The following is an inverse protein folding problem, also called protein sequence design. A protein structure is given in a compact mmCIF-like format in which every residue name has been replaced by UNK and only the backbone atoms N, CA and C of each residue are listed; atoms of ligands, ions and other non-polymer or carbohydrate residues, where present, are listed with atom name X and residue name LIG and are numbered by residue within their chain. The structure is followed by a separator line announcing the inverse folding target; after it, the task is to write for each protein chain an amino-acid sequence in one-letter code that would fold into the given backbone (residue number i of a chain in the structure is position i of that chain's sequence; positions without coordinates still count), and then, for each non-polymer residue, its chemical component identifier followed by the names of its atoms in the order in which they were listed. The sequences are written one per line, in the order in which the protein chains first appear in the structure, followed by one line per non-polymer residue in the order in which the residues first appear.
data_IF_421120666387
#
_entry.id   IF_421120666387
#
_cell.length_a   1.000
_cell.length_b   1.000
_cell.length_c   1.000
_cell.angle_alpha   90.00
_cell.angle_beta   90.00
_cell.angle_gamma   90.00
#
_symmetry.space_group_name_H-M   'P 1'
#
loop_
_entity.id
_entity.type
_entity.pdbx_description
1 polymer ?
#
# COMPACT_ATOMS: atom_id res chain seq x y z
N UNK A 1 14.60 -16.38 16.94
CA UNK A 1 14.00 -15.09 16.38
C UNK A 1 13.70 -14.35 17.86
N UNK A 2 14.50 -13.26 17.87
CA UNK A 2 14.77 -11.96 18.53
C UNK A 2 13.69 -11.77 18.53
N UNK A 3 13.01 -12.19 20.57
CA UNK A 3 11.74 -11.54 21.42
C UNK A 3 11.08 -10.53 21.12
N UNK A 4 10.74 -9.43 20.20
CA UNK A 4 10.30 -7.94 20.41
C UNK A 4 8.69 -7.87 21.04
N UNK A 5 8.29 -6.69 21.85
CA UNK A 5 7.11 -6.34 21.62
C UNK A 5 6.17 -5.68 20.63
N UNK A 6 7.21 -4.91 20.36
CA UNK A 6 6.69 -4.22 19.40
C UNK A 6 7.57 -3.65 17.89
N UNK A 7 6.76 -3.48 16.73
CA UNK A 7 7.22 -3.03 15.23
C UNK A 7 6.34 -2.95 14.89
N UNK A 8 6.52 -1.87 14.56
CA UNK A 8 5.64 -0.92 13.52
C UNK A 8 6.92 -0.58 11.83
N UNK A 9 6.28 -1.00 11.05
CA UNK A 9 7.05 -0.71 9.90
C UNK A 9 6.00 -0.34 8.65
N UNK A 10 6.33 0.88 8.12
CA UNK A 10 5.94 1.97 7.35
C UNK A 10 6.69 1.46 5.52
N UNK A 11 5.42 1.32 4.98
CA UNK A 11 6.35 0.80 3.14
C UNK A 11 5.69 1.68 2.62
N UNK A 12 6.04 2.79 1.90
CA UNK A 12 5.86 3.56 1.18
C UNK A 12 6.56 3.25 -0.75
N UNK A 13 5.62 3.78 -1.75
CA UNK A 13 6.63 3.88 -3.17
C UNK A 13 5.86 4.26 -4.10
N UNK A 14 6.46 4.43 -5.32
CA UNK A 14 5.71 4.14 -6.53
C UNK A 14 5.03 2.95 -7.27
N UNK A 15 4.40 3.02 -8.00
CA UNK A 15 3.62 2.01 -8.62
C UNK A 15 4.44 0.63 -9.17
N UNK A 16 4.16 -0.28 -9.41
CA UNK A 16 4.84 -1.30 -9.21
C UNK A 16 6.29 -1.59 -8.92
N UNK A 17 7.01 -0.77 -7.90
CA UNK A 17 8.07 -0.96 -7.25
C UNK A 17 8.48 -1.72 -6.73
N UNK A 18 7.50 -2.87 -7.01
CA UNK A 18 7.67 -4.45 -5.39
C UNK A 18 7.40 -4.12 -4.10
N UNK A 19 6.96 -2.90 -3.72
CA UNK A 19 6.72 -2.92 -2.50
C UNK A 19 5.87 -3.52 -1.52
N UNK A 20 4.79 -3.91 -2.24
CA UNK A 20 3.81 -5.29 -1.98
C UNK A 20 4.57 -6.79 -1.51
N UNK A 21 5.16 -7.33 -2.17
CA UNK A 21 6.14 -8.08 -2.55
C UNK A 21 6.95 -8.02 -1.33
N UNK A 22 8.05 -6.99 -1.18
CA UNK A 22 8.40 -6.67 0.19
C UNK A 22 8.04 -6.74 1.39
N UNK A 23 6.81 -6.21 1.44
CA UNK A 23 5.92 -6.33 2.74
C UNK A 23 5.67 -7.49 3.18
N UNK A 24 5.31 -8.16 2.11
CA UNK A 24 4.66 -9.37 2.29
C UNK A 24 5.67 -10.55 3.08
N UNK A 25 6.97 -10.64 2.40
CA UNK A 25 8.07 -11.06 3.23
C UNK A 25 8.60 -11.02 4.05
N UNK A 26 8.80 -9.43 4.84
CA UNK A 26 8.99 -9.03 5.65
C UNK A 26 8.29 -9.36 7.16
N UNK A 27 6.39 -8.90 6.39
CA UNK A 27 5.54 -9.78 7.33
C UNK A 27 5.72 -11.01 7.62
N UNK A 28 5.74 -11.84 6.83
CA UNK A 28 5.63 -13.30 7.07
C UNK A 28 7.30 -13.62 7.95
N UNK A 29 8.56 -13.13 7.13
CA UNK A 29 9.87 -13.51 8.22
C UNK A 29 9.47 -12.95 9.88
N UNK A 30 9.10 -12.28 10.05
CA UNK A 30 9.19 -11.19 11.48
C UNK A 30 7.63 -11.35 11.66
N UNK A 31 6.40 -12.65 11.53
CA UNK A 31 5.05 -12.50 12.01
C UNK A 31 4.55 -10.97 12.12
N UNK A 32 4.44 -10.22 11.40
CA UNK A 32 3.53 -9.58 11.68
C UNK A 32 2.10 -8.82 11.04
N UNK A 33 1.62 -8.10 10.99
CA UNK A 33 0.19 -8.58 10.76
C UNK A 33 -0.11 -7.11 9.91
N UNK A 34 -0.04 -8.04 8.12
CA UNK A 34 0.11 -6.69 6.90
C UNK A 34 -1.07 -6.26 6.73
N UNK A 35 -0.80 -5.02 6.80
CA UNK A 35 -1.95 -4.33 6.25
C UNK A 35 -1.27 -3.45 4.45
N UNK A 36 -2.72 -3.75 3.43
CA UNK A 36 -2.39 -3.33 2.41
C UNK A 36 -3.57 -2.16 2.47
N UNK A 37 -2.99 -0.50 1.87
CA UNK A 37 -3.92 0.27 2.15
C UNK A 37 -4.54 0.48 0.40
N UNK A 38 -4.22 -0.18 -0.18
CA UNK A 38 -4.34 -0.25 -1.43
C UNK A 38 -5.47 -1.35 -1.53
N UNK A 39 -5.92 -2.28 -0.90
CA UNK A 39 -6.88 -2.81 -0.92
C UNK A 39 -8.49 -2.44 -0.18
N UNK A 40 -7.87 -1.48 1.06
CA UNK A 40 -8.77 -0.84 1.50
C UNK A 40 -9.61 0.04 0.10
N UNK A 41 -9.10 0.82 -0.69
CA UNK A 41 -9.12 1.61 -1.85
C UNK A 41 -9.85 0.93 -2.81
N UNK A 42 -9.83 -0.41 -3.15
CA UNK A 42 -9.52 -1.39 -3.94
C UNK A 42 -11.36 -1.75 -3.77
N UNK A 43 -11.69 -2.24 -1.85
CA UNK A 43 -12.73 -2.85 -1.44
C UNK A 43 -14.10 -1.31 -1.60
N UNK A 44 -13.37 -0.13 -1.27
CA UNK A 44 -14.55 1.21 -1.63
C UNK A 44 -14.98 1.13 -2.90
N UNK A 45 -13.84 0.87 -4.02
CA UNK A 45 -14.09 1.12 -4.83
C UNK A 45 -15.38 -0.22 -5.92
N UNK A 46 -15.04 -1.12 -5.14
CA UNK A 46 -15.85 -2.83 -5.70
C UNK A 46 -17.60 -2.47 -5.13
N UNK A 47 -17.40 -1.55 -3.70
CA UNK A 47 -18.79 -1.18 -2.96
C UNK A 47 -19.75 -0.79 -3.52
N UNK A 48 -18.91 0.67 -4.38
CA UNK A 48 -19.44 1.83 -5.04
C UNK A 48 -19.67 1.23 -6.22
N UNK A 49 -19.12 0.38 -7.05
CA UNK A 49 -19.03 0.25 -8.43
C UNK A 49 -20.43 -1.01 -8.30
N UNK A 50 -20.43 -1.73 -7.47
CA UNK A 50 -21.57 -2.76 -7.16
C UNK A 50 -23.15 -2.15 -6.68
N UNK A 51 -22.86 -1.19 -5.81
CA UNK A 51 -24.60 -0.68 -5.08
C UNK A 51 -24.51 0.68 -6.04
N UNK A 52 -23.80 0.77 -6.49
CA UNK A 52 -24.07 2.58 -7.02
C UNK A 52 -25.18 3.31 -6.13
N UNK A 53 -24.55 3.70 -4.86
CA UNK A 53 -25.03 4.24 -3.87
C UNK A 53 -25.69 5.99 -4.05
N UNK A 54 -26.34 6.33 -3.50
CA UNK A 54 -27.01 8.05 -3.87
C UNK A 54 -25.89 8.19 -2.92
N UNK A 55 -25.80 8.06 -1.79
CA UNK A 55 -24.36 8.87 -1.02
C UNK A 55 -23.29 7.81 -0.36
N UNK A 56 -22.36 8.04 -1.64
CA UNK A 56 -21.47 7.01 -1.63
C UNK A 56 -20.25 7.10 -0.44
N UNK A 57 -20.72 8.30 0.45
CA UNK A 57 -19.76 8.82 1.67
C UNK A 57 -20.87 7.78 3.24
N UNK A 58 -21.79 7.90 2.81
CA UNK A 58 -22.79 7.70 4.27
C UNK A 58 -22.98 6.19 4.07
N UNK A 59 -22.78 5.84 2.89
CA UNK A 59 -22.49 4.14 2.66
C UNK A 59 -21.52 3.56 2.79
N UNK A 60 -20.21 4.03 2.41
CA UNK A 60 -18.89 3.31 3.08
C UNK A 60 -18.82 3.92 4.33
N UNK A 61 -19.09 4.79 5.21
CA UNK A 61 -19.33 4.88 6.82
C UNK A 61 -20.14 3.75 7.00
N UNK A 62 -20.81 3.50 6.71
CA UNK A 62 -22.17 2.22 7.45
C UNK A 62 -21.04 0.96 7.25
N UNK A 63 -20.67 0.79 5.73
CA UNK A 63 -19.49 -0.68 5.11
C UNK A 63 -18.55 -0.88 6.33
N UNK A 64 -17.76 0.24 6.62
CA UNK A 64 -16.47 0.28 7.10
C UNK A 64 -16.70 0.03 8.51
N UNK A 65 -18.19 0.73 9.61
CA UNK A 65 -18.19 0.34 11.16
C UNK A 65 -17.95 -1.58 11.53
N UNK A 66 -18.50 -2.26 10.33
CA UNK A 66 -19.16 -3.95 10.44
C UNK A 66 -18.26 -4.45 9.97
N UNK A 67 -17.45 -4.25 8.69
CA UNK A 67 -16.56 -5.15 8.30
C UNK A 67 -15.15 -5.31 9.06
N UNK A 68 -14.64 -6.90 8.98
CA UNK A 68 -13.55 -7.11 9.54
C UNK A 68 -12.19 -6.72 8.16
N UNK A 69 -10.82 -6.43 8.84
CA UNK A 69 -9.77 -6.77 7.92
C UNK A 69 -9.74 -7.71 6.81
N UNK A 70 -9.79 -9.11 7.59
CA UNK A 70 -10.17 -10.16 7.53
C UNK A 70 -10.66 -10.76 6.18
N UNK A 71 -12.24 -10.06 6.42
CA UNK A 71 -13.33 -9.94 4.96
C UNK A 71 -13.19 -9.33 4.07
N UNK A 72 -12.37 -8.21 3.98
CA UNK A 72 -11.82 -7.67 2.77
C UNK A 72 -10.62 -8.49 2.46
N UNK A 73 -9.43 -8.48 3.06
CA UNK A 73 -8.47 -9.21 1.92
C UNK A 73 -8.92 -10.76 1.28
N UNK A 74 -10.11 -11.22 2.02
CA UNK A 74 -10.58 -12.11 1.23
C UNK A 74 -11.57 -12.03 -0.13
N UNK A 75 -11.55 -11.07 -0.28
CA UNK A 75 -12.23 -11.03 -1.81
C UNK A 75 -11.25 -10.62 -2.91
N UNK A 76 -12.16 -11.19 -4.09
CA UNK A 76 -11.71 -10.73 -5.36
C UNK A 76 -11.54 -8.84 -5.64
N UNK A 77 -10.36 -8.42 -5.65
CA UNK A 77 -10.13 -7.18 -5.43
C UNK A 77 -9.48 -6.19 -6.78
N UNK A 78 -8.97 -7.23 -7.49
CA UNK A 78 -8.06 -7.08 -8.68
C UNK A 78 -8.97 -6.94 -9.71
N UNK A 79 -9.77 -6.55 -10.39
CA UNK A 79 -10.35 -6.31 -11.61
C UNK A 79 -9.77 -4.79 -12.12
N UNK A 80 -9.67 -5.28 -13.79
CA UNK A 80 -9.54 -3.54 -13.96
C UNK A 80 -10.30 -2.40 -13.75
N UNK A 81 -11.56 -2.83 -14.18
CA UNK A 81 -12.58 -1.81 -13.41
C UNK A 81 -12.31 -1.48 -12.14
N UNK A 82 -12.39 -2.04 -10.79
CA UNK A 82 -11.71 -1.37 -9.36
C UNK A 82 -10.85 -0.80 -9.91
N UNK A 83 -9.80 -1.44 -9.98
CA UNK A 83 -7.69 -0.59 -10.52
C UNK A 83 -7.99 0.50 -11.54
N UNK A 84 -8.69 1.15 -12.33
CA UNK A 84 -9.07 2.30 -12.87
C UNK A 84 -10.41 3.02 -11.83
N UNK A 85 -10.74 2.81 -11.26
CA UNK A 85 -11.85 3.17 -10.32
C UNK A 85 -11.20 4.00 -9.43
N UNK A 86 -9.95 3.04 -8.31
CA UNK A 86 -9.43 3.39 -7.25
C UNK A 86 -8.48 4.80 -7.51
N UNK A 87 -7.87 5.10 -8.78
CA UNK A 87 -7.42 6.12 -9.18
C UNK A 87 -7.83 7.37 -9.22
N UNK A 88 -9.34 7.42 -9.18
CA UNK A 88 -10.38 8.39 -9.44
C UNK A 88 -10.58 8.87 -7.70
N UNK A 89 -10.57 7.87 -7.24
CA UNK A 89 -11.90 7.61 -5.42
C UNK A 89 -10.42 7.97 -4.31
N UNK A 90 -9.23 8.08 -4.46
CA UNK A 90 -8.27 8.20 -3.92
C UNK A 90 -8.12 9.35 -3.86
N UNK A 91 -8.17 10.19 -4.58
CA UNK A 91 -7.90 11.79 -4.53
C UNK A 91 -9.67 12.59 -3.85
N UNK A 92 -10.47 11.87 -3.45
CA UNK A 92 -11.86 12.34 -2.80
C UNK A 92 -11.30 12.58 -1.10
N UNK A 93 -11.32 13.41 -0.51
CA UNK A 93 -10.80 13.76 1.16
C UNK A 93 -11.62 12.72 2.18
N UNK A 94 -13.01 12.88 1.77
CA UNK A 94 -14.20 12.17 2.50
C UNK A 94 -13.40 10.52 2.33
N UNK A 95 -13.48 9.91 1.31
CA UNK A 95 -13.12 8.56 1.21
C UNK A 95 -11.85 8.11 2.20
N UNK A 96 -10.88 9.21 1.89
CA UNK A 96 -9.35 8.71 2.42
C UNK A 96 -9.50 8.78 3.84
N UNK A 97 -10.30 9.81 4.67
CA UNK A 97 -10.83 10.20 5.65
C UNK A 97 -11.03 8.90 6.65
N UNK A 98 -12.43 8.00 5.90
CA UNK A 98 -12.74 6.43 6.09
C UNK A 98 -11.47 5.49 6.22
N UNK A 99 -10.98 5.55 5.41
CA UNK A 99 -10.18 4.72 5.35
C UNK A 99 -9.52 4.69 5.79
N UNK A 100 -8.61 5.73 6.43
CA UNK A 100 -7.54 6.25 7.17
C UNK A 100 -8.18 5.96 8.68
N UNK A 101 -9.52 6.11 9.32
CA UNK A 101 -9.79 5.84 10.54
C UNK A 101 -10.06 4.01 10.40
N UNK A 102 -10.30 4.06 9.70
CA UNK A 102 -10.39 2.17 9.64
C UNK A 102 -9.03 1.73 9.54
N UNK A 103 -7.67 2.32 9.41
CA UNK A 103 -6.36 1.63 8.93
C UNK A 103 -5.73 1.90 10.85
N UNK A 104 -6.48 3.56 11.00
CA UNK A 104 -5.93 3.77 12.23
C UNK A 104 -6.52 2.78 13.84
N UNK A 105 -7.95 2.54 13.33
CA UNK A 105 -8.05 1.48 14.50
C UNK A 105 -7.73 0.40 14.44
N UNK A 106 -6.90 -0.43 12.89
CA UNK A 106 -6.32 -1.67 13.46
C UNK A 106 -4.30 -1.56 13.54
N UNK A 107 -4.16 -0.57 13.18
CA UNK A 107 -2.80 -0.03 13.68
C UNK A 107 -2.64 -0.40 15.33
N UNK A 108 -3.50 0.85 15.75
CA UNK A 108 -3.97 1.03 17.54
C UNK A 108 -3.94 -0.41 18.26
N UNK A 109 -4.54 -1.49 17.35
CA UNK A 109 -4.73 -3.24 17.96
C UNK A 109 -3.60 -3.85 17.86
N UNK A 110 -2.47 -3.54 17.43
CA UNK A 110 -1.46 -4.59 16.80
C UNK A 110 -0.21 -3.93 16.85
N UNK A 111 0.64 -4.22 17.62
CA UNK A 111 1.78 -3.67 18.19
C UNK A 111 3.10 -4.28 17.08
N UNK A 112 2.45 -5.51 16.64
CA UNK A 112 3.53 -6.13 15.71
C UNK A 112 2.84 -5.92 13.99
N UNK A 113 3.07 -5.06 13.14
CA UNK A 113 2.50 -4.54 12.04
C UNK A 113 3.19 -3.90 11.01
N UNK A 114 3.02 -4.78 9.44
CA UNK A 114 3.60 -3.91 8.47
C UNK A 114 2.45 -2.97 7.96
N UNK A 115 2.08 -1.96 7.15
CA UNK A 115 1.51 -1.27 6.71
C UNK A 115 1.78 -0.89 5.16
N UNK A 116 1.41 -1.04 3.99
CA UNK A 116 2.14 -0.87 3.15
C UNK A 116 1.05 0.24 2.26
N UNK A 117 1.33 0.87 1.68
CA UNK A 117 0.81 2.15 1.09
C UNK A 117 1.48 3.09 -0.03
N UNK A 118 0.93 4.47 -0.03
CA UNK A 118 1.56 5.42 -0.78
C UNK A 118 2.14 6.90 0.18
N UNK A 119 1.20 6.91 1.55
CA UNK A 119 1.26 7.69 2.16
C UNK A 119 1.25 7.52 3.80
N UNK A 120 2.00 6.26 4.13
CA UNK A 120 1.87 5.61 5.30
C UNK A 120 2.65 6.13 5.98
N UNK A 121 4.31 6.69 6.03
CA UNK A 121 5.23 6.74 7.01
C UNK A 121 4.67 8.51 6.95
N UNK A 122 4.36 9.24 6.06
CA UNK A 122 3.76 10.65 5.93
C UNK A 122 2.58 11.36 6.47
N UNK A 123 1.56 10.34 6.66
CA UNK A 123 0.32 10.62 7.16
C UNK A 123 -0.19 9.38 8.14
N UNK A 124 -0.46 8.22 7.58
CA UNK A 124 -0.72 7.08 8.92
C UNK A 124 -0.39 6.98 10.15
N UNK A 125 1.08 6.64 9.83
CA UNK A 125 2.29 6.49 10.92
C UNK A 125 3.19 8.14 11.31
N UNK A 126 3.06 8.86 10.86
CA UNK A 126 3.71 10.27 11.05
C UNK A 126 3.36 10.44 12.76
N UNK A 127 2.39 10.14 13.07
CA UNK A 127 2.66 11.18 14.73
C UNK A 127 2.33 9.38 15.82
N UNK A 128 1.17 9.32 15.97
CA UNK A 128 0.60 8.25 16.94
C UNK A 128 -0.45 7.16 16.41
N UNK A 129 0.36 5.63 16.51
CA UNK A 129 1.17 5.45 16.47
C UNK A 129 2.76 6.28 15.42
N UNK A 130 3.73 6.39 15.51
CA UNK A 130 4.78 6.66 14.81
C UNK A 130 5.26 4.98 14.79
N UNK A 131 6.02 5.39 13.35
CA UNK A 131 6.67 3.79 12.76
C UNK A 131 7.79 3.74 13.69
N UNK A 132 7.84 2.66 13.40
CA UNK A 132 10.09 2.18 14.17
C UNK A 132 10.47 2.18 12.63
N UNK A 133 10.29 2.13 11.54
CA UNK A 133 11.28 2.00 10.41
C UNK A 133 9.92 2.31 9.06
N UNK A 134 10.89 3.02 8.45
CA UNK A 134 10.42 3.35 7.29
C UNK A 134 11.13 3.00 6.21
N UNK A 135 10.21 2.61 4.81
CA UNK A 135 10.80 1.82 3.77
C UNK A 135 10.44 2.61 2.74
N UNK A 136 11.16 3.38 1.52
CA UNK A 136 10.37 4.14 0.53
C UNK A 136 11.32 3.18 -0.78
N UNK A 137 10.17 2.57 -1.99
CA UNK A 137 10.69 1.75 -2.95
C UNK A 137 10.46 2.31 -3.76
N UNK A 138 11.22 2.40 -4.52
CA UNK A 138 11.42 3.09 -5.96
C UNK A 138 12.24 1.61 -7.06
N UNK A 139 11.37 2.04 -8.49
CA UNK A 139 11.98 1.30 -9.49
C UNK A 139 12.28 1.76 -10.51
N UNK A 140 12.69 1.59 -11.42
CA UNK A 140 12.85 2.00 -12.88
C UNK A 140 12.10 1.90 -13.51
N UNK A 141 11.05 2.68 -14.64
CA UNK A 141 10.11 2.93 -14.80
C UNK A 141 9.80 1.36 -16.66
N UNK A 142 11.12 1.17 -16.80
CA UNK A 142 11.15 -0.17 -17.52
C UNK A 142 10.91 -1.20 -16.95
N UNK A 143 11.81 -1.22 -15.91
CA UNK A 143 11.79 -2.57 -14.77
C UNK A 143 10.61 -2.88 -14.65
N UNK A 144 9.84 -2.07 -13.97
CA UNK A 144 8.51 -2.05 -12.95
C UNK A 144 7.38 -2.40 -13.81
N UNK A 145 7.40 -1.81 -15.43
CA UNK A 145 6.35 -1.79 -16.30
C UNK A 145 6.86 -3.39 -17.11
N UNK A 146 7.84 -3.75 -17.46
CA UNK A 146 8.18 -5.17 -17.79
C UNK A 146 7.98 -5.90 -16.59
N UNK A 147 7.94 -6.15 -15.23
CA UNK A 147 7.33 -6.98 -14.34
C UNK A 147 5.80 -6.99 -14.27
N UNK A 148 5.17 -5.78 -14.39
CA UNK A 148 3.75 -5.75 -14.32
C UNK A 148 3.08 -6.24 -15.28
N UNK A 149 3.54 -6.26 -16.63
CA UNK A 149 3.15 -7.04 -17.79
C UNK A 149 3.09 -8.30 -18.18
N UNK A 150 4.35 -8.72 -17.08
CA UNK A 150 4.49 -10.03 -16.84
C UNK A 150 3.17 -10.92 -15.94
N UNK A 151 2.83 -10.04 -14.60
CA UNK A 151 2.02 -10.33 -13.67
C UNK A 151 0.82 -10.36 -14.69
N UNK A 152 0.14 -9.42 -15.49
CA UNK A 152 -0.79 -9.25 -16.51
C UNK A 152 -0.96 -10.41 -17.56
N UNK A 153 -0.13 -11.54 -17.47
CA UNK A 153 0.02 -12.40 -18.80
C UNK A 153 0.13 -11.63 -20.00
N UNK A 154 0.79 -11.23 -20.36
CA UNK A 154 0.84 -10.17 -21.78
C UNK A 154 -0.25 -9.65 -22.47
N UNK A 155 -1.25 -9.40 -21.26
CA UNK A 155 -2.52 -9.47 -22.00
C UNK A 155 -2.72 -7.64 -22.87
N UNK A 156 -1.99 -6.76 -22.24
CA UNK A 156 -2.23 -5.40 -22.73
C UNK A 156 -0.65 -4.99 -23.04
N UNK A 157 -0.40 -4.09 -24.45
CA UNK A 157 0.75 -3.75 -25.02
C UNK A 157 1.73 -3.40 -23.76
N UNK A 158 3.10 -3.64 -23.89
CA UNK A 158 3.70 -3.08 -22.97
C UNK A 158 4.00 -1.93 -22.91
N UNK A 159 4.11 -0.69 -23.72
CA UNK A 159 3.87 0.53 -24.06
C UNK A 159 2.87 0.99 -23.19
N UNK A 160 1.24 0.44 -23.04
CA UNK A 160 0.49 0.64 -22.34
C UNK A 160 0.81 0.71 -20.76
N UNK A 161 1.13 -0.22 -20.35
CA UNK A 161 1.60 -0.66 -19.24
C UNK A 161 2.53 0.24 -18.66
N UNK A 162 4.00 0.65 -19.01
CA UNK A 162 4.38 1.85 -18.98
C UNK A 162 4.04 3.36 -18.41
N UNK A 163 2.86 3.51 -19.67
CA UNK A 163 2.39 4.79 -19.76
C UNK A 163 1.51 4.66 -18.48
N UNK A 164 0.18 4.06 -18.34
CA UNK A 164 -0.26 3.78 -16.76
C UNK A 164 0.45 4.02 -15.92
N UNK A 165 1.53 3.21 -15.78
CA UNK A 165 2.52 3.18 -14.59
C UNK A 165 2.99 4.77 -14.08
N UNK A 166 3.85 4.69 -15.12
CA UNK A 166 4.00 6.29 -15.05
C UNK A 166 3.16 7.57 -14.62
N UNK A 167 2.16 7.18 -15.44
CA UNK A 167 0.74 8.53 -15.15
C UNK A 167 0.38 8.43 -13.95
N UNK A 168 0.12 6.74 -13.30
CA UNK A 168 -0.19 6.81 -11.50
C UNK A 168 0.58 7.54 -10.71
N UNK A 169 1.92 6.86 -10.79
CA UNK A 169 2.90 7.60 -9.84
C UNK A 169 3.35 9.11 -9.97
N UNK A 170 2.71 9.60 -10.98
CA UNK A 170 2.69 10.68 -11.48
C UNK A 170 1.57 11.63 -10.48
N UNK A 171 0.44 10.90 -10.70
CA UNK A 171 -0.84 11.40 -9.88
C UNK A 171 -0.81 11.28 -8.55
N UNK A 172 0.10 10.07 -7.90
CA UNK A 172 0.12 10.05 -6.50
C UNK A 172 0.94 11.08 -5.55
N UNK A 173 2.09 11.29 -6.70
CA UNK A 173 3.16 12.68 -6.48
C UNK A 173 2.44 13.87 -6.28
N UNK A 174 1.85 14.08 -7.13
CA UNK A 174 1.54 15.70 -7.73
C UNK A 174 -0.05 16.06 -7.25
N UNK A 175 -0.67 14.67 -5.97
CA UNK A 175 -1.99 14.91 -5.38
C UNK A 175 -1.92 16.06 -4.56
N UNK A 176 -3.35 16.36 -4.37
CA UNK A 176 -3.07 17.98 -3.23
C UNK A 176 -3.62 16.99 -1.60
N UNK A 177 -4.05 16.35 -2.12
CA UNK A 177 -4.28 15.30 -0.36
C UNK A 177 -3.18 14.15 -0.05
N UNK A 178 -2.34 14.24 0.66
CA UNK A 178 -1.39 13.41 1.10
C UNK A 178 -0.56 12.63 -0.17
N UNK A 179 0.52 13.98 -0.83
CA UNK A 179 1.19 12.86 -1.89
C UNK A 179 1.98 11.82 -1.53
N UNK A 180 2.39 11.17 -2.64
CA UNK A 180 3.47 10.42 -2.30
C UNK A 180 5.03 11.03 -2.21
N UNK A 181 5.54 11.18 -0.68
CA UNK A 181 6.89 11.44 -0.76
C UNK A 181 7.75 10.74 0.33
N UNK A 182 8.91 10.35 -0.31
CA UNK A 182 9.58 9.90 0.83
C UNK A 182 9.93 10.91 2.12
N UNK A 183 9.93 10.42 2.98
CA UNK A 183 9.76 11.10 4.54
C UNK A 183 11.77 11.11 4.59
N UNK A 184 12.61 11.87 5.30
CA UNK A 184 14.10 12.30 6.12
C UNK A 184 14.00 10.72 6.15
N UNK A 185 13.83 10.58 7.18
CA UNK A 185 14.23 9.26 7.77
C UNK A 185 13.78 7.70 7.26
N UNK A 186 13.28 7.56 6.35
CA UNK A 186 12.99 6.63 5.44
C UNK A 186 14.20 6.25 4.29
N UNK A 187 13.82 4.82 4.62
CA UNK A 187 15.05 4.19 4.07
C UNK A 187 14.86 3.65 2.37
N UNK A 188 15.51 4.15 1.53
CA UNK A 188 15.33 3.99 0.47
C UNK A 188 15.82 2.43 -0.48
N UNK A 189 15.01 1.91 -0.85
CA UNK A 189 15.29 0.62 -1.40
C UNK A 189 14.96 0.42 -2.91
N UNK A 190 16.28 0.65 -4.19
CA UNK A 190 15.97 0.55 -5.32
C UNK A 190 16.05 -0.76 -5.78
N UNK A 191 14.67 -1.31 -6.25
CA UNK A 191 14.39 -2.46 -6.44
C UNK A 191 14.53 -3.24 -7.95
N UNK A 192 15.26 -2.13 -9.16
CA UNK A 192 15.54 -2.71 -9.91
C UNK A 192 16.60 -3.26 -10.47
N UNK A 193 17.50 -3.41 -9.48
CA UNK A 193 18.57 -4.13 -9.90
C UNK A 193 19.00 -5.66 -8.66
N UNK A 194 17.91 -5.75 -7.64
CA UNK A 194 17.19 -6.66 -6.61
C UNK A 194 16.43 -7.69 -6.63
N UNK A 195 16.75 -9.00 -6.15
CA UNK A 195 16.01 -10.17 -6.87
C UNK A 195 15.29 -9.94 -5.66
N UNK A 196 13.45 -10.34 -5.18
CA UNK A 196 13.19 -10.86 -4.28
C UNK A 196 14.19 -10.68 -2.52
N UNK A 197 14.79 -11.72 -2.96
CA UNK A 197 15.70 -12.15 -1.20
C UNK A 197 16.89 -10.70 -1.08
N UNK A 198 17.41 -10.74 -2.06
CA UNK A 198 18.40 -9.11 -1.97
C UNK A 198 17.35 -8.46 -1.34
N UNK A 199 16.42 -8.21 -1.79
CA UNK A 199 15.58 -7.22 -0.92
C UNK A 199 14.92 -7.35 0.78
N UNK A 200 14.44 -8.75 0.39
CA UNK A 200 14.91 -8.92 2.10
C UNK A 200 16.09 -9.03 2.75
N UNK A 201 16.52 -9.52 2.79
CA UNK A 201 17.96 -9.61 3.16
C UNK A 201 18.49 -7.81 3.52
N UNK A 202 18.19 -7.00 2.12
CA UNK A 202 18.24 -5.23 2.88
C UNK A 202 17.60 -5.11 3.60
N UNK A 203 16.15 -5.45 3.84
CA UNK A 203 15.14 -4.95 4.54
C UNK A 203 15.39 -5.08 6.15
N UNK A 204 15.64 -6.86 6.05
CA UNK A 204 15.77 -7.39 7.24
C UNK A 204 17.19 -7.27 8.22
N UNK A 205 18.35 -6.76 7.48
CA UNK A 205 19.43 -5.54 7.96
C UNK A 205 18.84 -4.81 9.11
N UNK A 206 18.46 -3.77 8.58
CA UNK A 206 17.79 -2.64 9.14
C UNK A 206 16.68 -3.10 10.30
N UNK A 207 15.85 -3.88 9.58
CA UNK A 207 14.89 -4.18 10.94
C UNK A 207 16.04 -4.84 12.34
N UNK A 208 16.75 -6.24 11.76
CA UNK A 208 17.56 -6.86 12.91
C UNK A 208 18.27 -5.46 13.92
N UNK A 209 18.42 -4.79 13.37
CA UNK A 209 19.27 -3.61 14.16
C UNK A 209 18.63 -2.58 15.16
N UNK A 210 17.24 -3.22 15.33
CA UNK A 210 16.05 -2.41 15.98
C UNK A 210 15.23 -3.17 17.04
N UNK A 211 15.77 -4.11 16.96
CA UNK A 211 14.91 -5.91 17.71
C UNK A 211 15.53 -6.82 18.31
#
# INVERSE_FOLDING_TARGET
MKNFKRLIIACDGESASGKSTAAKLISKKYKLLLVNSGLLYRYCSKLIIGNKPKNPISFLNAKFRNVSYKNIINQNLHSEEISNHVAVLAKNKNIRLIVNKFQKKIIKKNKKICVEGRDIASKILSKNPKYDLAFYFKCKNNVAGYRRWLDLNKKIPLKEVLKSLKKRTLMDKKRKNSPLIKVKDAILIRTDKLSKTKVLIKMSKHIDEII
#
